data_IF_093167982932
#
_entry.id   IF_093167982932
#
_cell.length_a   1.000
_cell.length_b   1.000
_cell.length_c   1.000
_cell.angle_alpha   90.00
_cell.angle_beta   90.00
_cell.angle_gamma   90.00
#
_symmetry.space_group_name_H-M   'P 1'
#
loop_
_entity.id
_entity.type
_entity.pdbx_description
1 polymer ?
#
# COMPACT_ATOMS: atom_id res chain seq x y z
N UNK A 1 22.03 25.16 -14.88
CA UNK A 1 23.08 24.47 -13.49
C UNK A 1 24.49 25.34 -14.71
N UNK A 2 24.35 24.94 -15.79
CA UNK A 2 25.86 25.34 -16.96
C UNK A 2 25.60 27.43 -16.85
N UNK A 3 24.82 27.76 -16.93
CA UNK A 3 24.40 29.14 -16.99
C UNK A 3 24.37 29.64 -15.92
N UNK A 4 24.61 29.12 -14.53
CA UNK A 4 24.88 29.57 -13.18
C UNK A 4 26.77 29.33 -13.11
N UNK A 5 26.91 28.14 -13.59
CA UNK A 5 28.54 27.89 -13.57
C UNK A 5 29.42 29.51 -14.01
N UNK A 6 28.85 29.93 -15.67
CA UNK A 6 29.38 30.83 -16.09
C UNK A 6 29.26 32.26 -15.85
N UNK A 7 27.99 32.66 -15.04
CA UNK A 7 27.86 33.65 -14.10
C UNK A 7 28.65 33.57 -12.63
N UNK A 8 29.26 32.81 -12.36
CA UNK A 8 29.84 32.65 -11.40
C UNK A 8 29.10 32.33 -10.13
N UNK A 9 28.14 31.92 -10.15
CA UNK A 9 27.06 31.74 -8.68
C UNK A 9 27.30 30.08 -8.67
N UNK A 10 28.44 29.71 -9.17
CA UNK A 10 28.68 28.41 -8.66
C UNK A 10 30.41 28.42 -8.17
N UNK A 11 30.11 27.49 -6.77
CA UNK A 11 31.77 27.27 -6.69
C UNK A 11 32.55 26.43 -7.58
N UNK A 12 33.71 26.94 -8.07
CA UNK A 12 34.36 26.01 -9.21
C UNK A 12 35.95 26.35 -9.10
N UNK A 13 36.15 25.84 -8.06
CA UNK A 13 37.36 25.44 -7.29
C UNK A 13 37.85 24.36 -7.81
N UNK A 14 38.72 23.88 -7.92
CA UNK A 14 39.56 22.45 -8.38
C UNK A 14 39.52 21.78 -7.57
N UNK A 15 39.13 21.42 -6.35
CA UNK A 15 38.50 20.29 -5.11
C UNK A 15 37.38 20.35 -5.32
N UNK A 16 36.35 20.80 -5.57
CA UNK A 16 34.68 20.69 -6.01
C UNK A 16 34.50 19.82 -6.65
N UNK A 17 33.85 18.53 -5.95
CA UNK A 17 33.59 17.18 -6.28
C UNK A 17 32.37 16.93 -5.99
N UNK A 18 31.33 17.98 -5.40
CA UNK A 18 29.36 17.72 -5.44
C UNK A 18 28.92 18.25 -6.38
N UNK A 19 27.91 17.38 -7.11
CA UNK A 19 27.15 17.74 -7.66
C UNK A 19 26.07 18.48 -7.33
N UNK A 20 25.96 19.14 -8.88
CA UNK A 20 24.68 20.35 -8.27
C UNK A 20 23.55 19.44 -8.51
N UNK A 21 22.72 19.78 -7.49
CA UNK A 21 21.18 18.69 -7.13
C UNK A 21 20.09 19.65 -7.56
N UNK A 22 19.29 19.12 -8.31
CA UNK A 22 17.87 19.84 -8.14
C UNK A 22 16.92 19.16 -7.94
N UNK A 23 15.97 19.57 -7.07
CA UNK A 23 15.07 18.06 -6.33
C UNK A 23 13.77 19.19 -7.26
N UNK A 24 12.80 18.14 -7.66
CA UNK A 24 11.43 19.40 -7.72
C UNK A 24 10.37 18.22 -7.38
N UNK A 25 9.34 18.43 -6.14
CA UNK A 25 8.25 17.97 -5.91
C UNK A 25 6.60 18.18 -6.58
N UNK A 26 5.70 17.59 -7.27
CA UNK A 26 4.57 17.54 -7.61
C UNK A 26 3.58 16.33 -6.84
N UNK A 27 2.60 17.42 -6.07
CA UNK A 27 1.84 16.91 -5.42
C UNK A 27 0.66 17.32 -6.17
N UNK A 28 -0.64 16.38 -5.91
CA UNK A 28 -2.05 16.99 -6.33
C UNK A 28 -2.69 15.82 -5.41
N UNK A 29 -3.71 16.30 -4.25
CA UNK A 29 -4.38 16.14 -3.30
C UNK A 29 -6.00 16.86 -3.47
N UNK A 30 -7.07 15.99 -3.99
CA UNK A 30 -8.21 16.41 -4.17
C UNK A 30 -9.26 15.08 -3.40
N UNK A 31 -9.98 16.37 -2.67
CA UNK A 31 -10.96 15.64 -2.11
C UNK A 31 -12.28 15.94 -2.54
N UNK A 32 -13.77 14.70 -2.40
CA UNK A 32 -14.78 15.24 -2.94
C UNK A 32 -15.26 14.62 -1.69
N UNK A 33 -16.73 15.28 -1.30
CA UNK A 33 -17.56 14.39 -0.65
C UNK A 33 -19.24 15.07 -1.01
N UNK A 34 -19.58 13.66 -1.01
CA UNK A 34 -21.19 14.01 -1.53
C UNK A 34 -21.96 13.10 -0.94
N UNK A 35 -23.31 13.87 -0.33
CA UNK A 35 -24.54 13.12 0.06
C UNK A 35 -25.54 12.95 -0.96
N UNK A 36 -25.70 11.90 -1.46
CA UNK A 36 -26.68 11.88 -2.55
C UNK A 36 -28.12 11.39 -1.83
N UNK A 37 -28.01 10.72 -0.92
CA UNK A 37 -29.72 11.01 0.20
C UNK A 37 -29.26 11.00 1.15
N UNK A 38 -30.17 11.28 2.39
CA UNK A 38 -29.85 11.20 3.25
C UNK A 38 -29.14 10.48 4.37
N UNK A 39 -28.35 10.70 5.04
CA UNK A 39 -27.56 10.32 5.63
C UNK A 39 -26.50 9.08 4.65
N UNK A 40 -26.52 9.29 3.46
CA UNK A 40 -25.69 8.89 2.52
C UNK A 40 -24.61 9.53 1.90
N UNK A 41 -23.45 9.73 3.13
CA UNK A 41 -21.89 10.15 2.38
C UNK A 41 -21.03 9.26 1.68
N UNK A 42 -20.36 9.83 0.16
CA UNK A 42 -19.51 9.43 0.16
C UNK A 42 -18.34 9.95 -0.07
N UNK A 43 -17.59 10.16 0.15
CA UNK A 43 -15.90 10.73 0.19
C UNK A 43 -15.33 10.21 -0.77
N UNK A 44 -14.48 10.46 -1.77
CA UNK A 44 -13.53 10.40 -2.60
C UNK A 44 -12.39 11.13 -2.31
N UNK A 45 -11.13 10.35 -2.49
CA UNK A 45 -9.86 10.67 -2.69
C UNK A 45 -8.74 10.15 -3.08
N UNK A 46 -8.17 11.37 -3.86
CA UNK A 46 -7.54 11.08 -4.83
C UNK A 46 -6.08 11.54 -4.70
N UNK A 47 -4.74 11.43 -5.14
CA UNK A 47 -3.87 11.57 -3.92
C UNK A 47 -2.40 10.99 -5.23
N UNK A 48 -1.56 11.65 -6.13
CA UNK A 48 -0.68 11.90 -6.47
C UNK A 48 0.99 12.61 -5.84
N UNK A 49 2.06 11.94 -5.95
CA UNK A 49 2.96 12.47 -5.78
C UNK A 49 4.47 12.26 -6.94
N UNK A 50 5.21 12.85 -6.93
CA UNK A 50 6.05 12.58 -8.00
C UNK A 50 7.20 13.46 -7.66
N UNK A 51 8.23 13.02 -6.95
CA UNK A 51 9.18 13.72 -6.64
C UNK A 51 10.99 13.14 -7.72
N UNK A 52 11.54 14.16 -8.10
CA UNK A 52 12.52 13.94 -8.79
C UNK A 52 13.07 14.95 -8.38
N UNK A 53 14.56 13.94 -8.65
CA UNK A 53 15.44 14.71 -8.07
C UNK A 53 16.66 14.52 -9.41
N UNK A 54 17.89 15.41 -9.83
CA UNK A 54 18.71 15.30 -11.37
C UNK A 54 19.80 15.93 -10.44
N UNK A 55 21.02 15.24 -10.42
CA UNK A 55 22.34 15.31 -10.08
C UNK A 55 23.16 15.45 -11.58
N UNK A 56 23.91 16.63 -11.19
CA UNK A 56 24.94 17.43 -12.37
C UNK A 56 25.94 17.63 -12.16
N UNK A 57 26.83 16.83 -12.19
CA UNK A 57 28.62 17.27 -12.46
C UNK A 57 29.14 18.05 -13.59
N UNK A 58 28.87 19.73 -12.81
CA UNK A 58 28.61 20.75 -13.65
C UNK A 58 30.34 21.26 -13.60
N UNK A 59 31.52 20.44 -13.19
CA UNK A 59 32.97 20.65 -13.53
C UNK A 59 33.60 19.94 -14.55
N UNK A 60 32.89 18.39 -14.63
CA UNK A 60 33.34 17.28 -15.19
C UNK A 60 32.29 17.12 -16.63
N UNK A 61 31.95 17.92 -17.62
CA UNK A 61 30.82 18.19 -18.32
C UNK A 61 30.55 16.46 -19.14
N UNK A 62 31.54 15.05 -19.20
CA UNK A 62 31.79 14.52 -19.95
C UNK A 62 30.72 13.12 -18.89
N UNK A 63 30.72 13.87 -17.55
CA UNK A 63 29.89 12.78 -16.48
C UNK A 63 28.46 12.84 -16.95
N UNK A 64 27.82 11.72 -16.91
CA UNK A 64 26.54 11.37 -16.97
C UNK A 64 25.59 12.58 -15.73
N UNK A 65 24.33 13.00 -16.44
CA UNK A 65 23.37 13.26 -15.76
C UNK A 65 22.80 12.00 -14.49
N UNK A 66 22.54 12.24 -13.72
CA UNK A 66 22.17 10.98 -12.88
C UNK A 66 20.27 11.47 -12.69
N UNK A 67 19.28 10.96 -12.67
CA UNK A 67 18.26 10.98 -12.24
C UNK A 67 18.06 9.95 -11.02
N UNK A 68 17.16 10.06 -9.90
CA UNK A 68 16.36 9.46 -9.24
C UNK A 68 14.99 10.28 -8.89
N UNK A 69 14.42 9.24 -8.09
CA UNK A 69 13.12 9.84 -7.15
C UNK A 69 12.33 8.91 -6.62
N UNK A 70 10.83 9.24 -6.63
CA UNK A 70 9.86 8.39 -5.89
C UNK A 70 8.24 8.60 -6.22
N UNK A 71 7.40 7.78 -7.00
CA UNK A 71 6.04 8.37 -7.49
C UNK A 71 5.32 7.08 -6.97
N UNK A 72 4.19 8.20 -6.57
CA UNK A 72 2.97 7.36 -5.97
C UNK A 72 1.78 8.00 -6.05
N UNK A 73 0.79 7.01 -5.99
CA UNK A 73 -0.27 7.59 -7.11
C UNK A 73 -1.72 6.72 -5.86
N UNK A 74 -2.68 7.29 -5.99
CA UNK A 74 -3.98 6.65 -6.17
C UNK A 74 -4.58 5.62 -7.33
N UNK A 75 -4.74 4.66 -6.66
CA UNK A 75 -5.11 3.18 -7.61
C UNK A 75 -6.36 2.48 -7.86
N UNK A 76 -6.73 1.63 -8.16
CA UNK A 76 -7.47 0.88 -8.06
C UNK A 76 -7.59 -0.59 -8.51
N UNK A 77 -7.39 -1.74 -7.33
CA UNK A 77 -6.78 -2.95 -8.00
C UNK A 77 -8.03 -3.96 -7.60
N UNK A 78 -9.15 -3.40 -7.16
CA UNK A 78 -10.20 -4.18 -6.26
C UNK A 78 -10.60 -5.76 -6.98
N UNK A 79 -10.56 -5.57 -8.22
CA UNK A 79 -11.10 -6.83 -9.23
C UNK A 79 -10.27 -8.21 -8.61
N UNK A 80 -8.73 -8.05 -7.91
CA UNK A 80 -8.21 -9.14 -7.43
C UNK A 80 -7.69 -9.03 -6.10
N UNK A 81 -8.44 -8.19 -5.32
CA UNK A 81 -8.30 -8.05 -4.18
C UNK A 81 -8.90 -9.25 -2.78
N UNK A 82 -9.94 -9.65 -3.07
CA UNK A 82 -10.50 -10.32 -2.65
C UNK A 82 -10.19 -11.95 -2.75
N UNK A 83 -9.24 -12.38 -3.89
CA UNK A 83 -8.75 -13.69 -3.90
C UNK A 83 -8.11 -14.18 -2.74
N UNK A 84 -8.03 -15.23 -2.59
CA UNK A 84 -7.69 -16.23 -1.51
C UNK A 84 -6.37 -17.25 -2.40
N UNK A 85 -5.52 -17.36 -1.97
CA UNK A 85 -4.41 -18.83 -2.18
C UNK A 85 -4.65 -19.34 -0.92
N UNK A 86 -4.36 -20.62 -0.68
CA UNK A 86 -4.38 -21.65 0.18
C UNK A 86 -3.54 -22.65 0.07
N UNK A 87 -2.84 -23.05 0.83
CA UNK A 87 -1.78 -24.00 1.04
C UNK A 87 -2.12 -25.34 0.11
N UNK A 88 -3.85 -25.77 0.09
CA UNK A 88 -3.96 -26.75 -0.55
C UNK A 88 -4.07 -26.75 -1.71
N UNK A 89 -4.18 -25.33 -2.44
CA UNK A 89 -4.26 -25.47 -3.83
C UNK A 89 -2.18 -24.85 -4.28
N UNK A 90 -1.38 -25.17 -3.36
CA UNK A 90 0.26 -24.40 -3.68
C UNK A 90 -0.22 -22.96 -4.05
N UNK A 91 -0.59 -22.00 -3.13
CA UNK A 91 -0.87 -20.94 -3.04
C UNK A 91 -0.73 -20.36 -4.59
N UNK A 92 -1.80 -21.42 -5.16
CA UNK A 92 -1.93 -20.51 -6.70
C UNK A 92 -2.92 -19.18 -6.76
N UNK A 93 -2.02 -17.94 -7.46
CA UNK A 93 -2.65 -17.15 -7.85
C UNK A 93 -3.22 -17.00 -9.67
N UNK A 94 -4.41 -16.36 -10.04
CA UNK A 94 -4.83 -16.18 -11.07
C UNK A 94 -4.30 -15.43 -11.77
N UNK A 95 -3.96 -14.08 -10.92
CA UNK A 95 -3.17 -12.92 -10.97
C UNK A 95 -1.84 -12.84 -11.42
N UNK A 96 -1.21 -13.48 -9.90
CA UNK A 96 0.25 -14.01 -10.81
C UNK A 96 0.57 -14.58 -11.87
N UNK A 97 -0.28 -15.89 -12.46
CA UNK A 97 -0.36 -16.90 -13.44
C UNK A 97 -0.76 -15.48 -14.76
N UNK A 98 -1.22 -14.69 -14.48
CA UNK A 98 -1.62 -13.19 -16.07
C UNK A 98 -0.47 -13.00 -15.94
N UNK A 99 0.36 -12.14 -14.75
CA UNK A 99 1.37 -11.57 -14.54
C UNK A 99 2.19 -11.96 -15.51
N UNK A 100 2.78 -13.42 -15.57
CA UNK A 100 3.71 -14.59 -16.21
C UNK A 100 3.22 -14.41 -17.67
N UNK A 101 1.78 -14.32 -17.96
CA UNK A 101 1.52 -14.64 -19.78
C UNK A 101 1.49 -13.17 -19.94
N UNK A 102 0.94 -11.95 -19.08
CA UNK A 102 1.72 -10.75 -19.64
C UNK A 102 3.08 -10.51 -20.45
N UNK A 103 3.99 -11.15 -19.49
CA UNK A 103 5.38 -10.44 -19.83
C UNK A 103 5.87 -10.62 -21.30
N UNK A 104 5.72 -11.60 -22.14
CA UNK A 104 6.07 -11.91 -23.43
C UNK A 104 5.07 -10.73 -24.39
N UNK A 105 3.73 -10.28 -24.14
CA UNK A 105 3.03 -9.29 -24.76
C UNK A 105 4.01 -7.91 -24.37
N UNK A 106 4.26 -7.98 -23.32
CA UNK A 106 4.44 -6.38 -22.99
C UNK A 106 5.72 -6.16 -23.85
N UNK A 107 7.06 -7.10 -23.18
CA UNK A 107 7.97 -7.02 -24.21
C UNK A 107 8.27 -7.03 -25.91
N UNK A 108 6.75 -7.63 -26.11
CA UNK A 108 6.86 -7.70 -27.86
C UNK A 108 6.52 -6.17 -28.11
N UNK A 109 5.51 -5.30 -27.53
CA UNK A 109 4.96 -4.01 -27.03
C UNK A 109 6.08 -3.09 -27.15
N UNK A 110 6.98 -3.37 -26.38
CA UNK A 110 8.09 -2.96 -26.21
C UNK A 110 9.36 -2.49 -27.28
N UNK A 111 9.36 -3.56 -27.90
CA UNK A 111 10.41 -3.92 -28.87
C UNK A 111 9.77 -3.06 -30.05
N UNK A 112 8.72 -3.33 -30.24
CA UNK A 112 7.44 -2.69 -31.26
C UNK A 112 8.16 -0.65 -31.33
N UNK A 113 7.85 -0.37 -29.76
CA UNK A 113 8.15 0.98 -30.55
C UNK A 113 9.72 1.45 -31.14
N UNK A 114 10.26 0.55 -31.15
CA UNK A 114 11.86 0.86 -31.56
C UNK A 114 12.18 0.48 -32.68
N UNK A 115 10.71 -0.16 -33.83
CA UNK A 115 10.32 -0.06 -35.01
C UNK A 115 10.93 0.92 -35.84
N UNK A 116 11.90 1.08 -36.69
CA UNK A 116 12.78 2.07 -37.72
C UNK A 116 13.71 3.13 -36.53
N UNK A 117 13.54 2.65 -35.63
CA UNK A 117 14.57 3.39 -34.57
C UNK A 117 16.08 3.12 -35.03
N UNK A 118 17.23 4.35 -34.78
CA UNK A 118 18.29 4.07 -35.23
C UNK A 118 19.27 3.76 -33.76
N UNK A 119 20.02 2.67 -33.98
CA UNK A 119 21.15 3.10 -32.68
C UNK A 119 21.72 4.39 -32.72
N UNK A 120 21.87 4.75 -31.66
CA UNK A 120 22.58 6.12 -31.38
C UNK A 120 24.39 5.78 -31.31
N UNK A 121 24.89 6.61 -31.52
CA UNK A 121 26.28 6.81 -31.37
C UNK A 121 26.82 7.53 -29.97
N UNK A 122 28.22 7.64 -29.56
CA UNK A 122 28.59 8.46 -28.49
C UNK A 122 28.42 7.08 -27.22
N UNK A 123 28.98 7.34 -26.09
CA UNK A 123 29.13 6.47 -24.89
C UNK A 123 29.34 5.03 -24.97
N UNK A 124 28.97 4.01 -24.80
CA UNK A 124 29.18 2.84 -24.83
C UNK A 124 28.89 2.45 -26.33
N UNK A 125 28.46 3.15 -27.28
CA UNK A 125 28.16 2.31 -28.63
C UNK A 125 28.94 3.32 -29.63
N UNK A 126 30.06 4.44 -29.33
CA UNK A 126 30.80 5.13 -29.68
C UNK A 126 31.84 4.13 -31.00
N UNK A 127 32.47 2.80 -30.66
CA UNK A 127 32.58 1.93 -31.84
C UNK A 127 32.11 0.69 -32.22
N UNK A 128 30.96 0.46 -31.76
CA UNK A 128 29.72 -0.21 -31.83
C UNK A 128 29.46 -0.21 -33.44
N UNK A 129 29.52 -1.33 -34.13
CA UNK A 129 29.54 -1.47 -35.80
C UNK A 129 27.80 -1.05 -36.28
N UNK A 130 26.76 -1.08 -34.92
CA UNK A 130 25.52 -0.94 -34.99
C UNK A 130 25.13 0.29 -35.31
N UNK A 131 26.02 1.33 -34.97
CA UNK A 131 25.95 3.19 -34.85
C UNK A 131 24.60 3.16 -36.06
N UNK A 132 23.83 3.39 -36.03
CA UNK A 132 23.37 4.53 -37.42
C UNK A 132 22.38 3.36 -37.99
N UNK A 133 22.47 2.17 -37.84
CA UNK A 133 21.89 0.91 -38.63
C UNK A 133 20.52 1.32 -38.09
N UNK A 134 19.38 0.89 -38.48
CA UNK A 134 17.82 0.05 -37.94
C UNK A 134 18.28 -0.66 -36.76
N UNK A 135 17.47 -0.46 -35.95
CA UNK A 135 16.63 -1.48 -34.88
C UNK A 135 17.08 -2.95 -35.23
N UNK A 136 17.56 -4.07 -34.85
CA UNK A 136 16.98 -4.96 -35.21
C UNK A 136 16.84 -5.79 -34.11
N UNK A 137 16.00 -6.75 -33.35
CA UNK A 137 15.91 -7.63 -32.88
C UNK A 137 16.61 -8.52 -32.33
N UNK A 138 16.74 -9.04 -33.68
CA UNK A 138 18.35 -9.98 -33.74
C UNK A 138 19.32 -9.76 -32.57
N UNK A 139 19.15 -8.19 -33.17
CA UNK A 139 20.98 -7.52 -32.32
C UNK A 139 20.75 -7.40 -30.65
N UNK A 140 19.78 -8.12 -30.27
CA UNK A 140 19.05 -7.82 -28.65
C UNK A 140 17.67 -7.16 -28.32
N UNK A 141 17.14 -7.59 -27.80
CA UNK A 141 15.55 -6.90 -27.83
C UNK A 141 15.67 -6.96 -26.12
N UNK A 142 14.29 -6.01 -25.77
CA UNK A 142 14.01 -5.87 -24.32
C UNK A 142 14.04 -7.08 -23.37
N UNK A 143 15.11 -7.18 -22.46
CA UNK A 143 14.72 -7.80 -21.39
C UNK A 143 13.23 -8.19 -20.57
N UNK A 144 12.92 -9.58 -21.04
CA UNK A 144 11.58 -10.20 -19.81
C UNK A 144 11.67 -9.43 -18.50
N UNK A 145 13.36 -9.73 -18.02
CA UNK A 145 13.18 -9.65 -16.38
C UNK A 145 13.48 -8.17 -16.59
N UNK A 146 13.43 -7.18 -17.23
CA UNK A 146 13.67 -5.54 -17.30
C UNK A 146 12.22 -4.70 -16.26
N UNK A 147 12.65 -3.90 -15.67
CA UNK A 147 11.59 -3.09 -15.07
C UNK A 147 10.72 -2.62 -15.96
N UNK A 148 11.65 -2.20 -17.68
CA UNK A 148 9.99 -2.23 -18.22
C UNK A 148 9.11 -3.23 -18.86
N UNK A 149 9.48 -4.06 -18.64
CA UNK A 149 8.99 -5.24 -18.78
C UNK A 149 8.11 -5.91 -17.79
N UNK A 150 8.44 -6.11 -16.81
CA UNK A 150 7.75 -6.40 -15.20
C UNK A 150 6.56 -5.40 -14.91
N UNK A 151 6.99 -4.34 -14.61
CA UNK A 151 6.54 -3.67 -14.19
C UNK A 151 4.74 -3.30 -14.88
N UNK A 152 4.65 -3.05 -15.91
CA UNK A 152 3.54 -2.71 -16.92
C UNK A 152 2.78 -4.10 -16.63
N UNK A 153 3.33 -5.16 -17.00
CA UNK A 153 3.06 -6.77 -17.08
C UNK A 153 2.32 -7.02 -15.34
N UNK A 154 2.80 -6.76 -14.35
CA UNK A 154 2.59 -6.67 -12.64
C UNK A 154 1.26 -5.72 -12.46
N UNK A 155 1.12 -4.13 -13.12
CA UNK A 155 0.22 -3.34 -13.26
C UNK A 155 -0.48 -4.17 -13.59
N UNK A 156 -0.58 -4.70 -15.48
CA UNK A 156 -1.99 -5.06 -15.92
C UNK A 156 -2.71 -6.67 -15.21
N UNK A 157 -1.93 -7.53 -15.00
CA UNK A 157 -2.20 -8.54 -14.11
C UNK A 157 -3.23 -8.25 -13.21
N UNK A 158 -2.73 -7.88 -12.28
CA UNK A 158 -3.20 -7.14 -10.69
C UNK A 158 -4.44 -6.23 -10.81
N UNK A 159 -4.40 -5.38 -11.84
CA UNK A 159 -5.57 -4.31 -12.00
C UNK A 159 -6.90 -5.28 -13.04
N UNK A 160 -6.67 -6.00 -13.84
CA UNK A 160 -7.03 -6.68 -14.36
C UNK A 160 -7.00 -5.96 -16.07
N UNK A 161 -6.43 -5.07 -16.05
CA UNK A 161 -6.21 -4.45 -17.22
C UNK A 161 -5.64 -5.00 -18.38
N UNK A 162 -5.91 -4.53 -19.69
CA UNK A 162 -5.62 -5.33 -20.74
C UNK A 162 -3.75 -5.45 -20.84
N UNK A 163 -3.08 -6.01 -21.38
CA UNK A 163 -1.65 -6.08 -21.55
C UNK A 163 -1.82 -5.32 -22.66
N UNK A 164 -1.97 -5.15 -23.47
CA UNK A 164 -2.04 -4.44 -25.22
C UNK A 164 -2.36 -3.14 -25.13
N UNK A 165 -2.90 -2.72 -24.44
CA UNK A 165 -3.49 -1.18 -24.39
C UNK A 165 -2.76 -0.89 -22.54
N UNK A 166 -2.24 -1.47 -21.65
CA UNK A 166 -2.08 -1.03 -20.87
C UNK A 166 -0.66 0.12 -20.72
N UNK A 167 -0.49 1.06 -20.05
CA UNK A 167 1.13 2.08 -20.07
C UNK A 167 2.05 1.53 -19.87
N UNK A 168 3.10 1.55 -20.75
CA UNK A 168 4.77 1.18 -20.23
C UNK A 168 5.12 2.13 -19.71
N UNK A 169 4.85 3.52 -19.97
CA UNK A 169 5.36 3.65 -18.80
C UNK A 169 4.72 3.78 -16.93
N UNK A 170 5.86 3.70 -16.16
CA UNK A 170 5.88 3.11 -14.59
C UNK A 170 5.29 4.83 -13.69
N UNK A 171 5.18 5.89 -14.70
CA UNK A 171 4.87 7.29 -14.24
C UNK A 171 3.53 7.78 -14.83
N UNK A 172 2.81 7.45 -14.74
CA UNK A 172 1.59 7.07 -15.61
C UNK A 172 0.65 9.02 -14.85
N UNK A 173 0.26 9.64 -15.77
CA UNK A 173 0.25 11.04 -15.98
C UNK A 173 -1.23 10.77 -15.10
N UNK A 174 -1.86 12.41 -14.83
CA UNK A 174 -3.18 12.10 -13.75
C UNK A 174 -4.33 11.62 -14.16
N UNK A 175 -4.56 11.71 -15.65
CA UNK A 175 -6.01 10.77 -16.06
C UNK A 175 -6.03 9.24 -15.96
N UNK A 176 -4.53 9.01 -15.19
CA UNK A 176 -4.65 7.00 -14.27
C UNK A 176 -4.62 6.95 -13.32
N UNK A 177 -5.01 8.11 -12.57
CA UNK A 177 -5.51 8.47 -10.78
C UNK A 177 -6.79 7.75 -10.68
N UNK A 178 -6.84 6.79 -9.72
CA UNK A 178 -8.13 6.40 -9.20
C UNK A 178 -8.49 7.23 -8.38
N UNK A 179 -9.87 6.94 -7.96
CA UNK A 179 -10.49 7.82 -6.79
C UNK A 179 -9.64 6.50 -5.27
N UNK A 180 -9.78 6.75 -4.33
CA UNK A 180 -10.03 5.86 -3.14
C UNK A 180 -11.44 6.38 -2.58
N UNK A 181 -12.40 5.00 -2.19
CA UNK A 181 -13.47 5.77 -1.35
C UNK A 181 -13.72 5.36 0.28
N UNK A 182 -14.39 6.24 0.87
CA UNK A 182 -15.08 5.84 1.99
C UNK A 182 -17.00 6.16 1.63
N UNK A 183 -18.28 5.57 1.93
CA UNK A 183 -19.26 4.99 2.12
C UNK A 183 -19.37 4.91 3.44
N UNK A 184 -20.17 5.82 3.90
CA UNK A 184 -21.31 5.71 5.64
C UNK A 184 -22.68 5.89 5.29
N UNK A 185 -23.52 5.34 6.16
CA UNK A 185 -25.12 5.21 5.81
C UNK A 185 -25.23 5.07 6.98
N UNK A 186 -25.83 6.13 7.22
CA UNK A 186 -26.38 6.37 8.79
C UNK A 186 -28.06 6.20 8.96
N UNK A 187 -28.63 6.62 7.33
CA UNK A 187 -30.25 6.62 6.96
C UNK A 187 -30.97 5.78 7.26
N UNK A 188 -30.32 4.71 7.61
CA UNK A 188 -31.15 3.01 7.52
C UNK A 188 -31.77 3.14 9.04
N UNK A 189 -31.70 4.29 10.19
CA UNK A 189 -32.57 4.00 11.27
C UNK A 189 -34.09 4.64 10.59
N UNK A 190 -34.05 5.41 9.93
CA UNK A 190 -35.11 6.14 9.55
C UNK A 190 -36.70 5.09 9.03
N UNK A 191 -35.82 3.82 8.32
CA UNK A 191 -36.47 2.85 7.77
C UNK A 191 -37.33 1.77 8.31
N UNK A 192 -38.50 1.52 8.00
CA UNK A 192 -39.26 0.39 8.88
C UNK A 192 -39.64 0.76 10.57
N UNK A 193 -38.97 -0.54 11.05
CA UNK A 193 -38.70 -0.73 12.17
C UNK A 193 -37.84 -0.23 13.12
N UNK A 194 -36.71 0.20 12.57
CA UNK A 194 -35.30 -0.14 12.98
C UNK A 194 -35.51 1.19 14.21
N UNK A 195 -36.20 2.20 14.19
CA UNK A 195 -36.30 3.14 15.43
C UNK A 195 -36.64 2.81 16.78
N UNK A 196 -37.35 1.67 16.57
CA UNK A 196 -37.73 1.29 17.73
C UNK A 196 -36.67 0.36 18.36
N UNK A 197 -35.73 -0.25 18.01
CA UNK A 197 -35.02 -1.27 18.42
C UNK A 197 -33.42 -0.66 18.41
N UNK A 198 -33.30 0.26 17.79
CA UNK A 198 -32.31 1.46 17.65
C UNK A 198 -32.08 3.00 18.12
N UNK A 199 -30.90 3.36 18.70
CA UNK A 199 -31.15 4.76 19.21
C UNK A 199 -30.01 5.11 17.88
N UNK A 200 -29.66 4.52 17.71
CA UNK A 200 -28.23 4.80 16.40
C UNK A 200 -27.97 3.80 15.64
N UNK A 201 -27.70 3.45 14.16
CA UNK A 201 -27.16 2.50 13.41
C UNK A 201 -26.98 2.96 12.56
N UNK A 202 -25.24 2.46 11.80
CA UNK A 202 -24.69 3.34 10.94
C UNK A 202 -23.56 1.80 10.09
N UNK A 203 -23.87 1.80 8.61
CA UNK A 203 -23.08 0.94 7.53
C UNK A 203 -22.17 1.50 7.11
N UNK A 204 -20.31 1.30 7.37
CA UNK A 204 -19.95 1.61 6.66
C UNK A 204 -18.39 0.57 5.99
N UNK A 205 -18.17 1.20 4.76
CA UNK A 205 -17.25 0.69 3.64
C UNK A 205 -16.27 1.47 3.06
N UNK A 206 -14.85 1.04 3.04
CA UNK A 206 -14.14 1.95 2.68
C UNK A 206 -12.88 1.05 1.90
N UNK A 207 -12.29 1.56 0.92
CA UNK A 207 -11.64 1.66 0.47
C UNK A 207 -10.66 2.24 -0.21
N UNK A 208 -9.10 1.99 -0.13
CA UNK A 208 -7.96 2.52 -0.32
C UNK A 208 -6.96 1.80 -1.36
N UNK A 209 -6.80 2.22 -2.12
CA UNK A 209 -5.31 1.19 -2.78
C UNK A 209 -4.37 2.72 -3.37
N UNK A 210 -3.26 2.38 -2.88
CA UNK A 210 -2.14 2.94 -3.70
C UNK A 210 -1.04 2.43 -4.52
N UNK A 211 -0.85 2.66 -6.18
CA UNK A 211 0.77 2.61 -6.57
C UNK A 211 1.31 3.24 -6.00
N UNK A 212 2.84 2.58 -5.84
CA UNK A 212 4.04 3.89 -5.61
C UNK A 212 5.13 2.57 -6.49
N UNK A 213 6.55 3.55 -6.76
CA UNK A 213 7.37 3.14 -7.40
C UNK A 213 8.31 3.98 -6.19
N UNK A 214 8.77 3.10 -5.05
CA UNK A 214 9.40 3.20 -3.90
C UNK A 214 10.79 4.25 -3.90
N UNK A 215 11.85 3.94 -5.29
CA UNK A 215 12.90 4.66 -5.46
C UNK A 215 12.83 4.36 -6.77
N UNK A 216 13.64 4.89 -7.46
CA UNK A 216 14.16 4.82 -9.00
C UNK A 216 15.26 5.52 -9.33
N UNK A 217 16.37 5.14 -9.99
CA UNK A 217 17.54 5.84 -10.49
C UNK A 217 17.49 5.29 -11.81
N UNK A 218 18.47 6.71 -12.31
CA UNK A 218 18.95 5.96 -13.89
C UNK A 218 19.86 5.33 -13.77
N UNK A 219 20.13 4.75 -15.62
CA UNK A 219 21.48 3.99 -15.77
C UNK A 219 22.29 4.70 -16.09
N UNK A 220 23.32 4.59 -15.75
CA UNK A 220 24.79 5.19 -15.96
C UNK A 220 24.90 5.23 -17.20
N UNK A 221 24.73 4.54 -17.98
CA UNK A 221 25.12 3.39 -19.71
C UNK A 221 23.88 3.67 -20.53
N UNK A 222 22.89 4.68 -19.74
CA UNK A 222 21.83 4.41 -21.15
C UNK A 222 21.82 6.41 -22.27
N UNK A 223 21.96 5.59 -23.66
CA UNK A 223 22.13 6.60 -24.48
C UNK A 223 20.66 7.01 -25.17
N UNK A 224 20.17 8.12 -24.80
CA UNK A 224 19.26 8.81 -25.66
C UNK A 224 18.65 8.75 -27.24
N UNK A 225 18.09 8.39 -27.61
CA UNK A 225 17.40 8.45 -29.13
C UNK A 225 16.64 9.89 -29.82
N UNK A 226 15.53 9.77 -28.71
CA UNK A 226 14.69 11.07 -29.00
C UNK A 226 14.18 11.98 -27.50
N UNK A 227 15.05 11.45 -26.54
CA UNK A 227 14.78 11.81 -25.07
C UNK A 227 13.93 10.76 -24.48
N UNK A 228 12.99 9.91 -25.06
CA UNK A 228 11.98 9.44 -24.55
C UNK A 228 12.30 7.53 -24.47
N UNK A 229 12.93 7.37 -25.61
CA UNK A 229 13.39 6.32 -26.26
C UNK A 229 15.10 6.28 -26.27
N UNK A 230 15.51 4.88 -25.50
CA UNK A 230 16.98 4.48 -26.05
C UNK A 230 17.33 3.23 -25.68
N UNK A 231 19.06 3.20 -25.30
CA UNK A 231 19.56 1.62 -25.36
C UNK A 231 20.22 2.02 -24.22
N UNK A 232 20.12 0.82 -23.44
CA UNK A 232 21.15 0.91 -22.74
C UNK A 232 22.38 -0.91 -22.86
N UNK A 233 23.17 -0.81 -22.29
CA UNK A 233 24.22 -2.04 -22.50
C UNK A 233 23.84 -3.23 -21.55
N UNK A 234 23.36 -4.17 -22.46
CA UNK A 234 23.33 -5.67 -21.42
C UNK A 234 24.74 -6.35 -21.01
N UNK A 235 24.90 -6.07 -19.94
CA UNK A 235 25.69 -6.52 -18.97
C UNK A 235 26.86 -8.10 -19.77
N UNK A 236 25.60 -9.18 -20.13
CA UNK A 236 26.02 -10.40 -20.29
C UNK A 236 26.32 -10.72 -21.30
N UNK A 237 25.61 -9.57 -22.49
CA UNK A 237 25.92 -10.07 -23.57
C UNK A 237 26.72 -8.76 -24.62
N UNK A 238 27.15 -7.90 -23.93
CA UNK A 238 27.36 -6.81 -24.47
C UNK A 238 27.10 -6.14 -25.76
N UNK A 239 25.49 -6.29 -25.79
CA UNK A 239 24.64 -6.10 -26.59
C UNK A 239 24.14 -4.57 -26.46
N UNK A 240 23.57 -4.01 -27.26
CA UNK A 240 22.68 -2.34 -26.96
C UNK A 240 21.06 -3.22 -26.68
N UNK A 241 20.11 -3.30 -25.71
CA UNK A 241 19.38 -3.61 -25.88
C UNK A 241 18.29 -2.19 -25.88
N UNK A 242 16.84 -2.18 -26.20
CA UNK A 242 15.91 -1.34 -25.77
C UNK A 242 15.33 -1.08 -24.22
N UNK A 243 15.45 0.17 -23.83
CA UNK A 243 15.41 0.70 -22.35
C UNK A 243 15.14 1.75 -22.18
N UNK A 244 14.09 1.98 -21.19
CA UNK A 244 14.05 3.70 -20.40
C UNK A 244 14.93 4.14 -19.81
N UNK A 245 15.12 5.34 -19.39
CA UNK A 245 16.11 5.96 -18.86
C UNK A 245 15.95 5.26 -17.26
N UNK A 246 15.33 4.67 -17.02
CA UNK A 246 15.03 4.57 -15.49
C UNK A 246 15.46 3.08 -14.88
N UNK A 247 16.01 2.98 -14.30
CA UNK A 247 16.45 1.32 -13.29
C UNK A 247 15.50 1.52 -11.85
N UNK A 248 14.32 0.65 -12.53
CA UNK A 248 13.20 0.65 -11.09
C UNK A 248 13.45 -0.55 -10.05
N UNK A 249 13.97 -1.07 -8.85
CA UNK A 249 14.32 -1.78 -8.67
C UNK A 249 12.81 -2.53 -7.57
N UNK A 250 11.83 -1.75 -7.16
CA UNK A 250 10.56 -1.92 -6.33
C UNK A 250 9.51 -1.16 -7.33
N UNK A 251 8.45 -2.04 -7.21
CA UNK A 251 7.00 -1.13 -7.31
C UNK A 251 6.48 -1.99 -6.41
N UNK A 252 5.23 -1.05 -5.67
CA UNK A 252 4.38 -2.12 -4.53
C UNK A 252 2.71 -1.59 -4.89
N UNK A 253 1.65 -2.40 -5.18
CA UNK A 253 0.48 -1.82 -4.88
C UNK A 253 -0.02 -1.97 -3.47
N UNK A 254 -0.77 -1.33 -2.71
CA UNK A 254 -1.32 -1.62 -1.33
C UNK A 254 -2.44 -1.61 -1.56
N UNK A 255 -3.51 -2.20 -1.06
CA UNK A 255 -5.24 -2.09 -1.27
C UNK A 255 -5.32 -2.63 0.39
N UNK A 256 -6.35 -1.79 0.56
CA UNK A 256 -6.60 -1.67 1.91
C UNK A 256 -8.63 -1.37 2.27
N UNK A 257 -9.11 -2.57 2.50
CA UNK A 257 -10.48 -2.15 3.19
C UNK A 257 -10.64 -2.26 4.75
N UNK A 258 -10.64 -1.08 4.90
CA UNK A 258 -11.06 -0.71 6.54
C UNK A 258 -12.05 0.76 6.98
N UNK A 259 -13.29 -0.07 6.89
CA UNK A 259 -13.74 -1.66 7.07
C UNK A 259 -14.19 -2.30 5.51
N UNK A 260 -14.00 -2.93 5.00
CA UNK A 260 -14.68 -4.39 3.83
C UNK A 260 -16.66 -4.23 4.18
N UNK A 261 -16.74 -4.31 5.26
CA UNK A 261 -18.24 -3.75 6.03
C UNK A 261 -17.87 -3.72 7.64
N UNK A 262 -18.46 -2.19 7.73
CA UNK A 262 -18.61 -1.96 8.92
C UNK A 262 -20.16 -1.83 9.38
N UNK A 263 -20.52 -1.86 10.65
CA UNK A 263 -21.86 -2.25 10.97
C UNK A 263 -21.89 -1.93 12.82
N UNK A 264 -22.31 -0.67 13.17
CA UNK A 264 -22.10 -0.07 14.52
C UNK A 264 -23.60 0.70 14.73
N UNK A 265 -23.61 0.78 15.87
CA UNK A 265 -25.13 0.94 16.35
C UNK A 265 -25.30 0.87 17.70
N UNK A 266 -26.06 1.52 18.63
CA UNK A 266 -26.82 1.80 19.83
C UNK A 266 -27.71 1.29 20.14
N UNK A 267 -28.62 0.48 20.86
CA UNK A 267 -29.67 -0.12 20.61
C UNK A 267 -30.57 1.06 22.11
N UNK A 268 -31.79 0.70 22.22
CA UNK A 268 -32.67 1.31 22.91
C UNK A 268 -32.41 1.11 24.42
N UNK A 269 -31.66 0.00 24.79
CA UNK A 269 -31.25 0.03 26.19
C UNK A 269 -29.67 0.52 26.36
N UNK A 270 -28.67 1.17 25.82
CA UNK A 270 -27.47 1.19 25.84
C UNK A 270 -26.67 0.53 25.78
N UNK A 271 -26.62 -0.42 24.92
CA UNK A 271 -25.88 -1.67 24.49
C UNK A 271 -25.48 -0.80 23.28
N UNK A 272 -23.80 -0.71 23.17
CA UNK A 272 -23.43 -0.48 22.14
C UNK A 272 -22.80 -1.45 21.14
N UNK A 273 -22.59 -1.68 19.93
CA UNK A 273 -22.04 -3.03 19.27
C UNK A 273 -21.61 -2.17 17.80
N UNK A 274 -20.24 -2.84 17.54
CA UNK A 274 -19.68 -2.51 16.48
C UNK A 274 -19.04 -4.03 16.03
N UNK A 275 -18.87 -3.93 14.58
CA UNK A 275 -18.88 -4.97 13.60
C UNK A 275 -17.94 -4.47 12.62
N UNK A 276 -16.37 -5.30 12.56
CA UNK A 276 -15.38 -4.76 11.36
C UNK A 276 -14.93 -5.83 10.63
N UNK A 277 -15.36 -6.00 9.15
CA UNK A 277 -13.99 -7.05 8.36
C UNK A 277 -13.10 -5.52 7.64
N UNK A 278 -12.32 -6.04 8.21
CA UNK A 278 -11.16 -5.24 7.86
C UNK A 278 -10.13 -6.71 6.35
N UNK A 279 -9.89 -5.82 5.50
CA UNK A 279 -8.79 -6.58 4.75
C UNK A 279 -7.47 -5.58 4.02
N UNK A 280 -7.08 -6.11 3.80
CA UNK A 280 -5.34 -5.46 3.39
C UNK A 280 -4.40 -6.47 2.73
N UNK A 281 -4.59 -5.67 1.20
CA UNK A 281 -2.99 -6.82 0.75
C UNK A 281 -1.57 -6.16 0.21
N UNK A 282 -0.95 -5.95 0.47
CA UNK A 282 0.39 -5.37 -0.01
C UNK A 282 0.80 -6.51 -1.52
N UNK A 283 1.01 -6.12 -2.45
CA UNK A 283 1.54 -6.86 -3.34
C UNK A 283 2.94 -5.72 -3.74
N UNK A 284 3.84 -6.52 -3.81
CA UNK A 284 5.79 -5.49 -3.80
C UNK A 284 5.99 -6.69 -5.15
N UNK A 285 6.40 -6.01 -6.57
CA UNK A 285 7.16 -6.77 -7.00
C UNK A 285 8.50 -5.92 -7.00
N UNK A 286 9.66 -6.98 -6.78
CA UNK A 286 11.20 -6.99 -6.90
C UNK A 286 11.71 -7.01 -8.02
N UNK A 287 12.19 -6.43 -8.98
CA UNK A 287 12.43 -6.51 -10.46
C UNK A 287 13.78 -7.03 -10.11
N UNK A 288 15.06 -6.33 -9.43
CA UNK A 288 16.13 -7.26 -9.31
C UNK A 288 15.86 -8.46 -8.83
N UNK A 289 15.30 -9.07 -7.99
CA UNK A 289 15.32 -10.39 -7.43
C UNK A 289 14.18 -11.61 -8.36
N UNK A 290 13.41 -10.77 -9.09
CA UNK A 290 12.00 -11.30 -10.12
C UNK A 290 11.78 -12.22 -9.44
N UNK A 291 10.84 -11.72 -8.60
CA UNK A 291 9.59 -12.00 -7.92
C UNK A 291 8.46 -11.46 -7.18
N UNK A 292 7.46 -11.71 -7.07
CA UNK A 292 6.00 -10.59 -6.55
C UNK A 292 6.44 -11.49 -4.77
N UNK A 293 6.48 -10.54 -3.81
CA UNK A 293 5.80 -10.41 -2.41
C UNK A 293 4.76 -10.34 -2.21
N UNK A 294 3.88 -11.02 -1.34
CA UNK A 294 2.43 -10.90 -1.80
C UNK A 294 2.23 -11.01 0.03
N UNK A 295 1.60 -9.99 0.80
CA UNK A 295 1.31 -10.00 2.00
C UNK A 295 -0.25 -9.21 2.34
N UNK A 296 -0.49 -10.22 3.37
CA UNK A 296 -2.08 -10.18 3.42
C UNK A 296 -2.35 -9.91 4.82
N UNK A 297 -3.16 -9.07 5.70
CA UNK A 297 -4.00 -9.16 6.73
C UNK A 297 -5.45 -9.10 6.48
N UNK A 298 -6.50 -10.29 7.33
CA UNK A 298 -7.54 -10.31 7.30
C UNK A 298 -7.70 -10.18 8.36
N UNK A 299 -9.07 -9.48 8.59
CA UNK A 299 -9.04 -9.31 10.10
C UNK A 299 -11.06 -8.91 10.99
N UNK A 300 -11.35 -9.53 11.58
CA UNK A 300 -12.67 -9.74 12.12
C UNK A 300 -12.81 -9.40 13.32
N UNK A 301 -13.47 -7.93 13.84
CA UNK A 301 -13.51 -7.50 15.13
C UNK A 301 -15.04 -6.84 15.41
N UNK A 302 -15.28 -7.98 16.97
CA UNK A 302 -16.60 -7.72 17.14
C UNK A 302 -16.43 -6.96 18.17
N UNK A 303 -16.90 -5.61 18.81
CA UNK A 303 -17.01 -5.06 19.91
C UNK A 303 -18.67 -5.13 20.61
N UNK A 304 -18.37 -4.60 22.12
CA UNK A 304 -19.91 -4.70 22.62
C UNK A 304 -19.30 -3.89 23.90
N UNK A 305 -19.87 -3.04 24.11
CA UNK A 305 -19.91 -1.77 25.17
C UNK A 305 -21.31 -1.44 26.03
N UNK A 306 -21.70 -1.85 26.76
CA UNK A 306 -22.53 -1.36 27.99
C UNK A 306 -22.11 -0.63 29.63
N UNK A 307 -23.29 0.59 29.70
CA UNK A 307 -23.52 1.41 30.55
C UNK A 307 -24.22 0.90 31.54
N UNK A 308 -24.25 0.84 32.45
CA UNK A 308 -25.29 0.68 34.09
C UNK A 308 -24.99 1.78 34.59
N UNK A 309 -26.30 2.76 34.71
CA UNK A 309 -26.32 3.90 35.42
C UNK A 309 -26.84 4.03 36.30
N UNK A 310 -26.58 4.24 37.77
CA UNK A 310 -26.68 4.29 39.21
C UNK A 310 -26.77 2.71 39.50
N UNK A 311 -25.32 2.10 38.76
CA UNK A 311 -25.21 0.49 39.59
C UNK A 311 -24.87 0.38 41.21
N UNK A 312 -25.78 0.37 42.12
CA UNK A 312 -25.56 0.15 43.42
C UNK A 312 -25.04 -0.78 43.95
N UNK A 313 -23.97 -1.25 43.92
CA UNK A 313 -22.92 -2.45 44.02
C UNK A 313 -23.17 -2.37 46.11
N UNK A 314 -22.73 -3.26 46.39
CA UNK A 314 -22.52 -4.01 47.96
C UNK A 314 -21.42 -2.97 48.34
N UNK A 315 -20.64 -2.75 47.42
CA UNK A 315 -19.50 -1.43 48.29
C UNK A 315 -19.99 -0.18 48.23
N UNK A 316 -20.89 0.26 48.98
CA UNK A 316 -21.22 1.54 49.74
C UNK A 316 -20.50 2.43 50.82
N UNK A 317 -19.73 2.87 49.91
CA UNK A 317 -18.76 3.55 51.00
C UNK A 317 -19.05 4.42 51.95
N UNK A 318 -19.87 4.09 53.61
CA UNK A 318 -20.17 5.24 53.93
C UNK A 318 -19.97 6.59 54.20
N UNK A 319 -20.46 7.37 53.58
CA UNK A 319 -19.93 9.17 53.06
C UNK A 319 -20.15 9.35 51.09
N UNK A 320 -21.17 8.64 50.72
CA UNK A 320 -21.20 9.06 48.81
C UNK A 320 -22.23 10.18 49.74
N UNK A 321 -22.03 11.52 49.13
CA UNK A 321 -22.64 12.59 48.76
C UNK A 321 -23.70 12.30 47.02
N UNK A 322 -24.45 12.48 47.49
CA UNK A 322 -25.81 13.18 46.61
C UNK A 322 -25.58 13.03 45.57
N UNK A 323 -25.45 12.91 44.41
CA UNK A 323 -25.05 13.50 43.66
C UNK A 323 -23.64 13.08 42.48
N UNK A 324 -23.50 11.92 42.63
CA UNK A 324 -22.82 10.90 41.92
C UNK A 324 -23.73 9.76 40.95
N UNK A 325 -23.58 9.92 40.14
CA UNK A 325 -23.88 8.57 39.07
C UNK A 325 -22.95 7.57 39.49
N UNK A 326 -23.38 6.33 40.10
CA UNK A 326 -22.44 5.16 40.33
C UNK A 326 -22.26 4.47 38.93
N UNK A 327 -21.43 5.09 37.82
CA UNK A 327 -21.61 4.05 36.63
C UNK A 327 -21.11 3.21 36.51
N UNK A 328 -21.08 1.97 36.25
CA UNK A 328 -20.82 0.83 35.89
C UNK A 328 -20.44 0.63 34.22
N UNK A 329 -19.38 1.00 33.45
CA UNK A 329 -18.83 0.60 31.76
C UNK A 329 -18.44 -0.94 31.68
N UNK A 330 -19.05 -1.32 31.20
CA UNK A 330 -18.53 -2.59 30.30
C UNK A 330 -18.09 -2.53 28.99
N UNK A 331 -16.67 -3.08 28.71
CA UNK A 331 -16.12 -3.22 27.18
C UNK A 331 -16.52 -4.67 27.11
N UNK A 332 -16.28 -5.45 25.78
CA UNK A 332 -15.72 -6.58 25.50
C UNK A 332 -15.34 -6.73 24.00
N UNK A 333 -14.13 -6.78 23.67
CA UNK A 333 -13.96 -6.48 22.42
C UNK A 333 -13.29 -7.90 21.91
N UNK A 334 -13.71 -8.73 20.88
CA UNK A 334 -13.30 -9.96 20.24
C UNK A 334 -12.67 -9.57 18.73
N UNK A 335 -11.34 -10.42 18.83
CA UNK A 335 -10.59 -9.86 17.44
C UNK A 335 -10.16 -11.37 16.72
N UNK A 336 -10.54 -11.53 15.38
CA UNK A 336 -9.68 -12.70 14.79
C UNK A 336 -9.02 -11.91 13.81
N UNK A 337 -7.40 -12.21 13.35
CA UNK A 337 -6.80 -11.74 12.48
C UNK A 337 -5.83 -12.85 12.07
N UNK A 338 -5.88 -12.66 10.74
CA UNK A 338 -4.74 -13.71 9.81
C UNK A 338 -4.32 -12.79 8.97
N UNK A 339 -2.52 -13.49 9.54
CA UNK A 339 -1.60 -12.76 8.76
C UNK A 339 -0.99 -13.88 7.72
N UNK A 340 -0.44 -13.46 6.45
CA UNK A 340 0.12 -14.28 5.03
C UNK A 340 1.07 -13.73 4.58
N UNK A 341 1.84 -14.05 4.61
CA UNK A 341 2.94 -13.48 3.62
C UNK A 341 3.83 -14.51 2.46
N UNK A 342 3.38 -14.64 1.10
CA UNK A 342 4.05 -15.56 0.26
C UNK A 342 5.19 -14.63 -0.75
N UNK A 343 6.54 -15.51 -1.13
CA UNK A 343 7.30 -15.06 -2.51
C UNK A 343 6.98 -15.87 -3.60
N UNK A 344 6.62 -15.23 -4.81
CA UNK A 344 6.14 -15.60 -5.57
C UNK A 344 7.92 -15.08 -6.85
N UNK A 345 8.13 -16.53 -7.76
CA UNK A 345 9.26 -16.50 -8.49
C UNK A 345 8.60 -16.16 -10.03
N UNK A 346 9.13 -15.06 -10.38
CA UNK A 346 9.18 -15.46 -11.55
C UNK A 346 9.08 -16.11 -12.53
N UNK A 347 10.54 -16.22 -12.52
CA UNK A 347 11.10 -17.36 -13.62
C UNK A 347 10.66 -18.82 -13.66
N UNK A 348 10.98 -18.95 -11.92
CA UNK A 348 10.16 -20.18 -11.60
C UNK A 348 9.05 -20.96 -11.88
N UNK A 349 8.13 -19.69 -12.08
CA UNK A 349 6.70 -20.13 -11.32
C UNK A 349 6.33 -20.47 -9.93
N UNK A 350 7.12 -20.12 -9.09
CA UNK A 350 7.32 -21.22 -7.93
C UNK A 350 6.64 -20.25 -6.44
N UNK A 351 5.80 -20.71 -5.95
CA UNK A 351 4.83 -19.82 -4.59
C UNK A 351 5.49 -20.67 -3.12
N UNK A 352 5.83 -19.55 -2.14
CA UNK A 352 6.39 -20.05 -0.93
C UNK A 352 5.66 -19.11 -0.07
N UNK A 353 5.19 -20.01 0.81
CA UNK A 353 4.81 -19.15 1.93
C UNK A 353 6.57 -18.55 2.96
N UNK A 354 6.17 -17.68 3.42
CA UNK A 354 7.36 -17.48 4.34
C UNK A 354 6.77 -17.14 5.64
N UNK A 355 5.75 -16.27 6.06
CA UNK A 355 5.58 -16.51 7.17
C UNK A 355 4.02 -16.31 7.14
N UNK A 356 2.99 -16.73 8.52
CA UNK A 356 1.80 -16.38 8.46
C UNK A 356 1.64 -16.74 10.22
N UNK A 357 0.60 -16.03 10.59
CA UNK A 357 0.10 -16.08 11.92
C UNK A 357 -1.68 -15.66 11.98
N UNK A 358 -1.86 -16.19 12.65
CA UNK A 358 -3.90 -16.50 13.07
C UNK A 358 -3.43 -15.72 14.76
N UNK A 359 -3.97 -14.43 14.94
CA UNK A 359 -4.10 -14.20 15.85
C UNK A 359 -5.52 -14.02 16.57
N UNK A 360 -5.93 -14.24 17.75
CA UNK A 360 -7.40 -14.51 18.41
C UNK A 360 -7.04 -13.38 19.84
N UNK A 361 -7.52 -12.30 19.42
CA UNK A 361 -7.84 -11.81 20.79
C UNK A 361 -8.89 -11.29 21.78
N UNK A 362 -8.96 -11.49 22.96
CA UNK A 362 -10.28 -11.43 23.98
C UNK A 362 -9.74 -9.99 24.42
N UNK A 363 -10.55 -8.74 24.82
CA UNK A 363 -10.36 -8.23 25.56
C UNK A 363 -11.51 -7.49 26.04
N UNK A 364 -11.23 -8.02 27.89
CA UNK A 364 -12.59 -7.24 28.59
C UNK A 364 -12.20 -6.65 29.91
N UNK A 365 -13.18 -5.12 29.84
CA UNK A 365 -12.87 -4.40 30.97
C UNK A 365 -14.15 -3.40 31.40
N UNK A 366 -13.86 -3.66 32.72
CA UNK A 366 -14.97 -2.75 33.36
C UNK A 366 -14.53 -1.30 33.94
N UNK A 367 -14.98 -0.58 34.16
CA UNK A 367 -14.88 0.23 34.90
C UNK A 367 -16.16 0.88 35.65
N UNK A 368 -15.91 0.91 36.83
CA UNK A 368 -16.79 1.26 38.06
C UNK A 368 -16.64 2.75 38.65
N UNK A 369 -17.61 3.80 38.58
CA UNK A 369 -17.18 4.99 39.13
C UNK A 369 -17.54 5.21 40.50
N UNK A 370 -16.61 4.52 41.66
CA UNK A 370 -17.23 4.67 43.02
C UNK A 370 -17.30 6.27 43.72
N UNK A 371 -16.87 7.14 43.60
CA UNK A 371 -16.87 9.02 43.44
C UNK A 371 -16.39 9.56 42.41
N UNK A 372 -16.66 10.86 42.38
CA UNK A 372 -16.19 12.12 41.73
C UNK A 372 -14.82 12.04 41.73
N UNK A 373 -14.05 11.59 42.39
CA UNK A 373 -12.22 11.41 42.51
C UNK A 373 -11.77 9.87 42.26
N UNK A 374 -12.67 8.83 42.93
CA UNK A 374 -12.12 7.39 42.60
C UNK A 374 -12.66 6.36 41.41
N UNK A 375 -11.99 5.77 40.83
CA UNK A 375 -12.88 5.15 39.61
C UNK A 375 -11.86 3.64 40.20
N UNK A 376 -12.82 2.61 40.03
CA UNK A 376 -12.32 0.96 40.07
C UNK A 376 -12.53 0.38 38.82
N UNK A 377 -10.63 -0.23 38.14
CA UNK A 377 -10.77 -0.63 36.65
C UNK A 377 -10.74 -2.15 37.22
N UNK A 378 -11.27 -2.81 35.94
CA UNK A 378 -10.89 -4.08 35.75
C UNK A 378 -10.36 -4.69 34.75
N UNK A 379 -9.38 -4.90 33.95
CA UNK A 379 -9.56 -6.50 33.05
C UNK A 379 -9.48 -7.46 32.74
N UNK A 380 -9.06 -7.74 31.69
CA UNK A 380 -8.96 -9.31 30.99
C UNK A 380 -8.64 -9.46 29.76
N UNK A 381 -7.24 -9.58 29.19
CA UNK A 381 -6.78 -9.51 28.37
C UNK A 381 -6.36 -11.20 27.78
N UNK A 382 -6.93 -11.58 26.71
CA UNK A 382 -6.33 -13.06 26.06
C UNK A 382 -5.90 -12.91 24.73
N UNK A 383 -4.40 -13.40 24.49
CA UNK A 383 -4.27 -13.42 23.17
C UNK A 383 -3.60 -14.98 22.49
N UNK A 384 -4.23 -15.21 21.62
CA UNK A 384 -3.57 -16.41 21.18
C UNK A 384 -3.07 -16.26 19.66
N UNK A 385 -1.46 -16.59 19.81
CA UNK A 385 -0.74 -16.57 18.28
C UNK A 385 -0.47 -17.79 18.06
N UNK A 386 -1.48 -18.01 16.72
CA UNK A 386 -1.16 -19.70 15.95
C UNK A 386 -0.45 -19.23 14.97
N UNK A 387 0.67 -19.60 14.81
CA UNK A 387 1.70 -19.79 13.66
C UNK A 387 0.74 -20.33 12.23
N UNK A 388 1.01 -20.32 11.11
CA UNK A 388 0.73 -20.82 9.97
C UNK A 388 1.93 -20.91 8.99
N UNK A 389 1.82 -22.56 8.85
CA UNK A 389 3.16 -22.95 7.89
C UNK A 389 3.73 -24.35 8.73
N UNK A 390 4.48 -24.83 7.64
CA UNK A 390 4.97 -25.99 7.48
C UNK A 390 6.47 -25.82 8.33
N UNK A 391 6.90 -24.87 9.20
CA UNK A 391 7.73 -25.29 10.16
C UNK A 391 7.27 -23.57 10.94
N UNK A 392 6.20 -24.48 11.55
CA UNK A 392 5.83 -23.32 12.03
C UNK A 392 5.79 -23.40 13.96
N UNK A 393 6.41 -22.53 14.91
CA UNK A 393 6.48 -22.55 15.91
C UNK A 393 5.47 -22.83 16.48
N UNK A 394 5.23 -23.05 18.11
CA UNK A 394 4.11 -23.57 18.77
C UNK A 394 3.30 -22.93 19.03
N UNK A 395 1.91 -22.85 19.21
CA UNK A 395 0.76 -21.73 19.33
C UNK A 395 1.31 -21.16 20.58
N UNK A 396 1.33 -19.65 20.87
CA UNK A 396 1.87 -19.22 21.64
C UNK A 396 0.00 -18.41 22.61
N UNK A 397 0.29 -18.58 24.07
CA UNK A 397 -1.12 -17.83 24.87
C UNK A 397 -0.43 -16.72 25.88
N UNK A 398 -0.94 -15.65 25.87
CA UNK A 398 -0.61 -14.85 26.87
C UNK A 398 -1.78 -14.09 27.52
N UNK A 399 -2.03 -14.01 28.50
CA UNK A 399 -3.06 -13.75 29.34
C UNK A 399 -2.50 -12.82 31.17
N UNK A 400 -3.49 -11.86 30.83
CA UNK A 400 -3.18 -10.83 31.58
C UNK A 400 -4.66 -9.87 32.15
N UNK A 401 -4.62 -10.19 33.80
CA UNK A 401 -5.81 -9.76 34.22
C UNK A 401 -5.19 -8.77 35.65
N UNK A 402 -6.25 -7.96 35.75
CA UNK A 402 -6.10 -6.96 36.89
C UNK A 402 -6.75 -6.30 37.53
N UNK A 403 -6.77 -5.47 38.63
CA UNK A 403 -7.39 -4.60 39.02
C UNK A 403 -6.73 -3.23 39.05
N UNK A 404 -7.38 -1.84 38.94
CA UNK A 404 -6.72 -0.53 38.97
C UNK A 404 -7.88 0.25 39.87
N UNK A 405 -7.17 0.91 40.36
CA UNK A 405 -7.44 2.02 41.30
C UNK A 405 -6.86 3.55 40.82
N UNK A 406 -7.66 4.34 40.41
CA UNK A 406 -8.01 5.85 40.29
C UNK A 406 -8.31 6.87 41.23
N UNK A 407 -7.12 7.21 41.93
CA UNK A 407 -7.69 8.30 42.30
C UNK A 407 -7.22 9.90 41.89
N UNK A 408 -8.14 10.84 41.95
CA UNK A 408 -8.07 12.10 41.51
C UNK A 408 -8.07 12.85 42.09
N UNK A 409 -6.48 13.78 42.32
CA UNK A 409 -6.30 14.41 43.87
C UNK A 409 -6.94 15.75 43.00
N UNK A 410 -7.13 15.95 42.08
CA UNK A 410 -7.28 17.59 41.16
C UNK A 410 -8.71 18.15 42.01
N UNK A 411 -8.69 19.45 42.72
CA UNK A 411 -9.52 20.14 43.48
C UNK A 411 -10.68 20.60 42.25
#
# INVERSE_FOLDING_TARGET
VYKAKDRGWLITDDGQTSPAIISRANELNLEFQLEFVKGLKLQLTMNRTDNRTRQIQFMYPDMPVTFSGSYTKTHCAIGTALGSSGAEDGYYSPAFQKMLDNIPVIADRYNALYEGVRYPGGGFMADNPLVGQPFNPSNGTVSQTSSDVLVPAFISAYTGTNPHTQYLNPFPDFSAVLPNWRLTYDGLINLGNMKRWFKSFSLSHAYQCTYSVGSYSSYLNWLTVDGTLGFTLDTNTGMPVPSSPYNISTVAITERFAPLVGVSGTLKNDLQFNLEWKDQRTLTLNTSAGQVVEATSRGLTIGAGYKIIGFNSVLKMRGSQSGVSNDLTLKADFSLQNTQALIRRIETNYTQATSGTRTLTINFNAQYILSRKLTLGAYFDHQVNTPLGRNAAYPTTNSSYGLSLNLNLSR
#
